data_IF_909390017483
#
_entry.id   IF_909390017483
#
_cell.length_a   1.000
_cell.length_b   1.000
_cell.length_c   1.000
_cell.angle_alpha   90.00
_cell.angle_beta   90.00
_cell.angle_gamma   90.00
#
_symmetry.space_group_name_H-M   'P 1'
#
loop_
_entity.id
_entity.type
_entity.pdbx_description
1 polymer ?
#
# COMPACT_ATOMS: atom_id res chain seq x y z
N UNK A 1 -40.93 30.04 44.89
CA UNK A 1 -39.67 29.00 45.41
C UNK A 1 -39.97 27.02 44.45
N UNK A 2 -41.16 27.22 44.36
CA UNK A 2 -41.27 26.01 43.23
C UNK A 2 -40.50 25.98 41.80
N UNK A 3 -40.55 26.93 41.10
CA UNK A 3 -40.40 27.33 39.97
C UNK A 3 -38.32 27.48 40.00
N UNK A 4 -37.66 27.81 40.88
CA UNK A 4 -36.52 27.76 41.53
C UNK A 4 -35.92 26.07 41.66
N UNK A 5 -36.95 25.29 41.74
CA UNK A 5 -36.24 24.01 41.97
C UNK A 5 -36.28 23.24 40.90
N UNK A 6 -37.69 23.67 39.96
CA UNK A 6 -37.58 23.17 38.76
C UNK A 6 -36.39 23.84 37.28
N UNK A 7 -36.18 24.87 37.80
CA UNK A 7 -34.57 25.05 36.83
C UNK A 7 -33.66 24.34 37.21
N UNK A 8 -33.67 24.13 38.34
CA UNK A 8 -32.21 23.19 39.03
C UNK A 8 -32.61 22.26 38.78
N UNK A 9 -33.34 20.90 38.28
CA UNK A 9 -33.58 19.85 38.22
C UNK A 9 -33.72 19.50 36.55
N UNK A 10 -34.23 20.86 35.75
CA UNK A 10 -33.68 20.85 34.37
C UNK A 10 -32.09 21.02 33.99
N UNK A 11 -31.20 21.68 34.61
CA UNK A 11 -30.33 21.56 34.00
C UNK A 11 -29.24 19.97 34.97
N UNK A 12 -29.84 19.55 35.96
CA UNK A 12 -29.16 18.18 36.21
C UNK A 12 -28.82 17.28 35.06
N UNK A 13 -30.53 17.19 33.93
CA UNK A 13 -30.91 16.48 32.99
C UNK A 13 -29.69 16.30 31.71
N UNK A 14 -29.27 18.05 31.54
CA UNK A 14 -28.17 17.98 30.29
C UNK A 14 -27.00 17.48 30.24
N UNK A 15 -26.58 17.47 31.60
CA UNK A 15 -25.22 16.53 32.18
C UNK A 15 -25.11 15.38 31.46
N UNK A 16 -25.98 14.57 30.74
CA UNK A 16 -25.85 13.05 30.67
C UNK A 16 -26.59 12.73 29.37
N UNK A 17 -25.49 13.46 28.02
CA UNK A 17 -25.66 12.92 27.12
C UNK A 17 -24.31 13.20 26.39
N UNK A 18 -22.76 13.71 27.51
CA UNK A 18 -21.49 13.72 26.60
C UNK A 18 -20.95 12.76 26.08
N UNK A 19 -21.09 10.93 25.51
CA UNK A 19 -20.59 10.07 25.17
C UNK A 19 -18.81 10.18 24.77
N UNK A 20 -18.38 9.66 26.18
CA UNK A 20 -17.02 9.91 26.01
C UNK A 20 -16.53 8.83 24.72
N UNK A 21 -15.85 9.68 23.55
CA UNK A 21 -14.96 9.35 22.93
C UNK A 21 -14.12 8.88 23.68
N UNK A 22 -13.61 7.73 24.34
CA UNK A 22 -12.07 7.52 24.32
C UNK A 22 -11.06 6.82 22.95
N UNK A 23 -11.04 8.20 22.81
CA UNK A 23 -9.97 8.61 21.92
C UNK A 23 -8.72 7.65 23.00
N UNK A 24 -8.57 6.40 22.87
CA UNK A 24 -6.75 6.14 23.00
C UNK A 24 -6.05 7.14 22.77
N UNK A 25 -4.99 7.54 23.75
CA UNK A 25 -3.80 8.27 23.02
C UNK A 25 -2.55 7.46 22.94
N UNK A 26 -2.67 7.55 21.48
CA UNK A 26 -1.14 7.02 20.69
C UNK A 26 -0.38 6.72 22.00
N UNK A 27 -0.01 5.79 22.32
CA UNK A 27 1.13 5.71 23.61
C UNK A 27 2.28 5.24 23.20
N UNK A 28 2.30 6.25 22.21
CA UNK A 28 4.37 6.89 21.84
C UNK A 28 4.88 7.07 23.20
N UNK A 29 6.10 6.28 23.76
CA UNK A 29 6.81 6.27 24.98
C UNK A 29 6.06 5.24 26.00
N UNK A 30 5.64 3.93 25.57
CA UNK A 30 6.33 2.53 26.54
C UNK A 30 7.38 1.85 25.78
N UNK A 31 8.43 1.64 26.56
CA UNK A 31 9.39 0.70 26.36
C UNK A 31 8.45 -0.55 25.93
N UNK A 32 8.59 -1.14 24.24
CA UNK A 32 7.64 -1.78 23.82
C UNK A 32 8.67 -3.18 24.13
N UNK A 33 8.40 -3.90 25.08
CA UNK A 33 8.86 -5.05 25.61
C UNK A 33 8.56 -5.86 24.20
N UNK A 34 9.86 -6.94 24.00
CA UNK A 34 9.90 -7.77 22.70
C UNK A 34 8.87 -8.85 22.49
N UNK A 35 8.13 -8.85 21.68
CA UNK A 35 6.75 -9.58 21.65
C UNK A 35 7.72 -10.66 21.26
N UNK A 36 7.54 -11.96 22.51
CA UNK A 36 8.43 -13.10 21.97
C UNK A 36 7.31 -14.52 21.44
N UNK A 37 6.21 -14.26 21.20
CA UNK A 37 5.52 -15.35 20.72
C UNK A 37 5.39 -15.37 19.54
N UNK A 38 4.64 -15.87 18.56
CA UNK A 38 3.96 -16.45 17.20
C UNK A 38 3.20 -15.33 17.37
N UNK A 39 2.78 -14.70 15.86
CA UNK A 39 2.18 -13.68 15.87
C UNK A 39 0.91 -14.72 15.29
N UNK A 40 -0.25 -14.97 15.73
CA UNK A 40 -1.92 -15.39 15.90
C UNK A 40 -2.52 -14.40 15.12
N UNK A 41 -2.99 -14.65 13.50
CA UNK A 41 -4.18 -13.84 13.09
C UNK A 41 -5.22 -14.48 13.05
N UNK A 42 -6.62 -13.82 14.07
CA UNK A 42 -8.12 -14.23 13.54
C UNK A 42 -8.21 -13.76 13.03
N UNK A 43 -8.91 -15.41 12.03
CA UNK A 43 -9.63 -15.14 10.57
C UNK A 43 -11.02 -14.91 10.47
N UNK A 44 -11.78 -15.13 11.99
CA UNK A 44 -13.07 -14.69 12.65
C UNK A 44 -13.31 -13.52 12.88
N UNK A 45 -12.24 -12.78 13.06
CA UNK A 45 -12.76 -11.46 13.56
C UNK A 45 -13.18 -10.49 11.85
N UNK A 46 -13.89 -9.56 12.39
CA UNK A 46 -14.47 -8.64 11.70
C UNK A 46 -13.49 -7.51 11.27
N UNK A 47 -12.61 -7.21 10.76
CA UNK A 47 -11.42 -5.65 10.64
C UNK A 47 -11.89 -4.47 9.67
N UNK A 48 -12.03 -3.84 9.70
CA UNK A 48 -12.21 -2.73 9.05
C UNK A 48 -11.94 -2.98 7.53
N UNK A 49 -12.60 -2.64 6.46
CA UNK A 49 -12.00 -2.07 5.28
C UNK A 49 -10.78 -0.77 5.28
N UNK A 50 -9.71 -1.08 4.92
CA UNK A 50 -8.67 0.27 4.56
C UNK A 50 -8.33 0.69 3.61
N UNK A 51 -9.18 1.93 3.03
CA UNK A 51 -8.31 2.32 1.91
C UNK A 51 -7.24 2.56 1.88
N UNK A 52 -6.36 2.13 0.74
CA UNK A 52 -4.66 2.75 0.75
C UNK A 52 -4.88 3.69 -0.48
N UNK A 53 -4.15 4.75 0.23
CA UNK A 53 -4.21 5.89 -1.01
C UNK A 53 -2.32 5.74 -1.27
N UNK A 54 -1.94 4.73 -2.75
CA UNK A 54 -0.31 4.44 -2.42
C UNK A 54 0.87 5.76 -2.52
N UNK A 55 0.42 7.24 -2.37
CA UNK A 55 0.49 8.34 -2.78
C UNK A 55 0.68 8.71 -1.31
N UNK A 56 0.40 8.46 -0.28
CA UNK A 56 0.05 8.39 0.89
C UNK A 56 1.26 7.39 2.17
N UNK A 57 1.51 6.69 1.43
CA UNK A 57 2.78 5.31 1.89
C UNK A 57 3.84 6.03 1.18
N UNK A 58 4.32 6.20 -0.17
CA UNK A 58 5.27 6.15 -1.15
C UNK A 58 5.13 6.89 -1.90
N UNK A 59 6.15 7.74 -2.59
CA UNK A 59 6.73 8.51 -3.93
C UNK A 59 6.14 7.70 -5.40
N UNK A 60 5.20 7.86 -5.61
CA UNK A 60 4.30 7.43 -6.82
C UNK A 60 4.96 8.12 -8.25
N UNK A 61 5.74 7.65 -9.31
CA UNK A 61 5.67 8.04 -10.54
C UNK A 61 5.13 6.95 -11.67
N UNK A 62 4.83 7.29 -12.61
CA UNK A 62 4.69 6.37 -13.83
C UNK A 62 5.02 7.30 -14.48
N UNK A 63 5.60 5.83 -14.97
CA UNK A 63 6.96 5.77 -16.06
C UNK A 63 5.80 4.54 -17.85
N UNK A 64 5.92 6.16 -18.50
CA UNK A 64 5.84 4.92 -19.75
C UNK A 64 6.84 4.54 -20.80
N UNK A 65 6.45 3.12 -20.80
CA UNK A 65 7.41 2.29 -21.54
C UNK A 65 7.85 2.74 -23.05
N UNK A 66 8.42 2.67 -23.73
CA UNK A 66 8.91 3.15 -25.27
C UNK A 66 8.30 1.85 -26.08
N UNK A 67 7.08 1.76 -26.93
CA UNK A 67 6.45 0.84 -27.51
C UNK A 67 6.88 1.09 -29.02
N UNK A 68 7.46 0.13 -29.79
CA UNK A 68 7.56 -0.73 -31.22
C UNK A 68 8.06 -1.85 -31.00
N UNK A 69 8.04 -2.63 -32.37
CA UNK A 69 8.63 -3.84 -32.73
C UNK A 69 9.15 -4.94 -31.88
N UNK A 70 10.37 -3.94 -31.61
CA UNK A 70 11.63 -4.67 -30.71
C UNK A 70 11.15 -4.31 -29.17
N UNK A 71 10.40 -3.43 -28.43
CA UNK A 71 9.81 -3.00 -27.34
C UNK A 71 8.76 -3.81 -27.00
N UNK A 72 7.88 -4.84 -27.87
CA UNK A 72 6.94 -5.28 -27.48
C UNK A 72 6.80 -6.09 -25.84
N UNK A 73 5.87 -5.39 -25.04
CA UNK A 73 5.76 -5.76 -23.52
C UNK A 73 4.57 -7.06 -23.93
N UNK A 74 4.81 -8.14 -22.65
CA UNK A 74 3.80 -8.61 -22.36
C UNK A 74 3.29 -8.56 -20.99
N UNK A 75 2.05 -9.57 -20.17
CA UNK A 75 1.69 -9.00 -19.02
C UNK A 75 2.44 -9.64 -17.72
N UNK A 76 3.90 -10.22 -18.29
CA UNK A 76 4.95 -10.46 -16.81
C UNK A 76 5.35 -8.95 -15.88
N UNK A 77 5.30 -9.49 -14.91
CA UNK A 77 6.23 -8.69 -14.20
C UNK A 77 7.36 -7.72 -14.90
N UNK A 78 7.01 -6.58 -14.33
CA UNK A 78 8.78 -5.88 -14.42
C UNK A 78 9.27 -6.01 -12.91
N UNK A 79 10.72 -6.32 -13.19
CA UNK A 79 11.74 -6.17 -12.56
C UNK A 79 12.28 -4.74 -12.51
N UNK A 80 12.57 -4.21 -11.38
CA UNK A 80 12.81 -2.81 -11.50
C UNK A 80 14.24 -3.10 -10.35
N UNK A 81 15.64 -2.30 -10.66
CA UNK A 81 16.68 -1.74 -9.67
C UNK A 81 16.83 -0.49 -10.24
N UNK A 82 17.89 -0.04 -9.77
CA UNK A 82 18.16 1.17 -9.33
C UNK A 82 18.67 1.79 -10.85
N UNK A 83 18.96 1.18 -12.00
CA UNK A 83 18.92 1.82 -12.90
C UNK A 83 18.39 1.42 -14.17
N UNK A 84 17.32 0.25 -13.92
CA UNK A 84 16.40 -0.52 -15.17
C UNK A 84 15.71 -1.05 -15.26
N UNK A 85 14.68 -0.93 -15.82
CA UNK A 85 13.19 -1.98 -16.00
C UNK A 85 13.77 -3.21 -16.76
N UNK A 86 13.14 -3.95 -16.08
CA UNK A 86 13.79 -4.81 -17.25
C UNK A 86 12.41 -6.53 -17.09
N UNK A 87 11.87 -6.46 -18.30
CA UNK A 87 10.82 -7.56 -18.61
C UNK A 87 10.81 -8.85 -19.26
N UNK A 88 10.20 -9.74 -19.21
CA UNK A 88 10.35 -10.79 -20.58
C UNK A 88 8.90 -10.66 -21.38
N UNK A 89 8.72 -10.98 -22.44
CA UNK A 89 7.38 -10.75 -23.25
C UNK A 89 7.05 -12.71 -23.65
N UNK A 90 6.16 -12.79 -23.95
CA UNK A 90 5.60 -13.79 -24.60
C UNK A 90 6.14 -14.81 -25.61
N UNK A 91 7.32 -14.18 -26.26
CA UNK A 91 8.54 -14.86 -26.90
C UNK A 91 9.72 -14.73 -26.42
N UNK A 92 9.82 -14.94 -24.63
CA UNK A 92 10.98 -15.09 -24.05
C UNK A 92 11.95 -14.37 -24.16
N UNK A 93 12.35 -12.73 -25.32
CA UNK A 93 12.62 -11.71 -25.17
C UNK A 93 12.94 -11.23 -24.13
N UNK A 94 13.89 -11.15 -23.07
CA UNK A 94 15.20 -10.13 -22.33
C UNK A 94 14.48 -9.10 -22.27
N UNK A 95 13.68 -8.31 -22.17
CA UNK A 95 13.48 -6.69 -22.56
C UNK A 95 14.36 -5.76 -21.43
N UNK A 96 14.96 -4.72 -21.72
CA UNK A 96 15.76 -3.39 -20.93
C UNK A 96 15.55 -2.51 -21.22
N UNK A 97 14.61 -1.33 -20.25
CA UNK A 97 14.31 -0.08 -20.58
C UNK A 97 15.24 1.01 -19.30
N UNK A 98 15.54 1.82 -19.20
CA UNK A 98 15.54 3.12 -18.63
C UNK A 98 15.10 3.22 -17.45
N UNK A 99 15.35 4.12 -16.61
CA UNK A 99 14.10 4.59 -15.72
C UNK A 99 13.39 5.37 -16.42
N UNK A 100 13.75 5.73 -18.20
CA UNK A 100 12.72 7.01 -17.86
C UNK A 100 11.46 5.81 -18.81
N UNK A 101 11.10 4.86 -19.34
CA UNK A 101 10.58 3.82 -19.86
C UNK A 101 11.20 3.95 -21.68
N UNK A 102 12.55 4.02 -21.93
CA UNK A 102 13.16 4.68 -23.08
C UNK A 102 13.68 3.14 -23.02
N UNK A 103 13.56 2.33 -24.49
CA UNK A 103 14.24 1.13 -24.78
C UNK A 103 15.13 1.41 -25.17
N UNK A 104 16.30 0.23 -24.31
CA UNK A 104 17.64 0.34 -24.69
C UNK A 104 17.59 -0.80 -25.42
N UNK A 105 17.91 -2.14 -25.26
CA UNK A 105 17.77 -3.18 -26.05
C UNK A 105 17.25 -4.50 -25.48
N UNK A 106 17.35 -5.60 -26.39
CA UNK A 106 16.84 -6.83 -25.66
C UNK A 106 17.21 -8.34 -26.77
N UNK A 107 17.38 -9.30 -25.64
CA UNK A 107 17.92 -10.72 -26.53
C UNK A 107 17.13 -11.50 -26.09
N UNK A 108 17.72 -12.43 -27.20
CA UNK A 108 16.53 -14.00 -26.90
C UNK A 108 17.62 -15.21 -26.87
N UNK A 109 17.73 -16.43 -26.23
CA UNK A 109 18.51 -17.47 -26.32
C UNK A 109 17.42 -18.78 -26.20
N UNK A 110 16.50 -17.89 -26.99
CA UNK A 110 15.40 -19.69 -27.21
C UNK A 110 15.77 -20.37 -28.75
N UNK A 111 16.19 -21.38 -28.60
CA UNK A 111 16.24 -21.87 -29.57
C UNK A 111 17.40 -23.49 -29.32
N UNK A 112 17.48 -23.55 -31.17
CA UNK A 112 17.84 -24.85 -30.96
C UNK A 112 19.84 -25.06 -31.48
N UNK A 113 20.09 -23.84 -31.95
CA UNK A 113 21.53 -23.68 -32.66
C UNK A 113 22.38 -23.46 -31.53
N UNK A 114 24.08 -23.85 -32.00
CA UNK A 114 24.88 -23.21 -31.00
C UNK A 114 24.94 -21.56 -30.73
N UNK A 115 24.30 -20.87 -31.26
CA UNK A 115 24.23 -19.61 -30.78
C UNK A 115 23.38 -18.78 -30.00
N UNK A 116 22.58 -19.82 -29.68
CA UNK A 116 21.25 -19.72 -28.56
C UNK A 116 21.81 -20.09 -27.38
#
# INVERSE_FOLDING_TARGET
>A
MKNLYLILVLSALVACTGSSQKEKPACVNTPVEPFTGLPVFDLQGQYPEKEIILQDIADVRYVVLETGDSSLVGTRTILMTDSLLVTVNKKSDVIFFDKSGKYLHSFNHTGMSGEE
#
